data_IF_256337420005
#
_entry.id   IF_256337420005
#
_cell.length_a   1.000
_cell.length_b   1.000
_cell.length_c   1.000
_cell.angle_alpha   90.00
_cell.angle_beta   90.00
_cell.angle_gamma   90.00
#
_symmetry.space_group_name_H-M   'P 1'
#
loop_
_entity.id
_entity.type
_entity.pdbx_description
1 polymer ?
#
# COMPACT_ATOMS: atom_id res chain seq x y z
N UNK A 1 -42.95 34.20 -33.53
CA UNK A 1 -42.67 32.43 -32.97
C UNK A 1 -41.07 32.40 -33.34
N UNK A 2 -40.53 32.80 -31.91
CA UNK A 2 -39.27 33.94 -31.87
C UNK A 2 -38.01 32.70 -31.80
N UNK A 3 -37.18 33.19 -32.70
CA UNK A 3 -35.98 32.25 -33.33
C UNK A 3 -34.81 32.45 -32.32
N UNK A 4 -35.12 33.96 -31.51
CA UNK A 4 -33.98 34.03 -30.46
C UNK A 4 -34.14 33.29 -29.11
N UNK A 5 -35.11 32.26 -29.06
CA UNK A 5 -35.27 31.02 -28.21
C UNK A 5 -34.66 30.23 -28.71
N UNK A 6 -34.45 29.62 -29.98
CA UNK A 6 -34.35 28.32 -30.55
C UNK A 6 -32.64 28.73 -30.37
N UNK A 7 -32.21 29.92 -30.65
CA UNK A 7 -30.81 29.98 -30.66
C UNK A 7 -30.25 29.78 -29.33
N UNK A 8 -30.80 30.57 -27.77
CA UNK A 8 -30.37 30.25 -26.64
C UNK A 8 -30.59 28.68 -26.20
N UNK A 9 -31.68 27.72 -26.61
CA UNK A 9 -31.84 26.59 -26.51
C UNK A 9 -30.33 25.33 -27.24
N UNK A 10 -29.70 26.29 -28.33
CA UNK A 10 -28.91 25.61 -28.80
C UNK A 10 -27.35 25.72 -28.10
N UNK A 11 -26.88 26.71 -27.78
CA UNK A 11 -25.97 27.37 -27.20
C UNK A 11 -26.06 26.19 -25.70
N UNK A 12 -27.65 26.17 -25.18
CA UNK A 12 -27.04 25.63 -23.64
C UNK A 12 -27.08 24.39 -23.93
N UNK A 13 -27.91 24.17 -24.88
CA UNK A 13 -27.33 22.39 -25.15
C UNK A 13 -25.91 21.99 -25.91
N UNK A 14 -24.76 22.80 -26.32
CA UNK A 14 -23.18 22.65 -26.77
C UNK A 14 -22.67 22.52 -25.22
N UNK A 15 -23.47 23.89 -24.19
CA UNK A 15 -22.45 23.82 -23.10
C UNK A 15 -22.66 22.30 -21.88
N UNK A 16 -23.63 22.03 -21.96
CA UNK A 16 -24.16 21.09 -20.90
C UNK A 16 -23.22 19.48 -21.41
N UNK A 17 -23.01 19.62 -22.84
CA UNK A 17 -21.91 18.53 -23.16
C UNK A 17 -21.01 18.00 -23.14
N UNK A 18 -20.06 19.79 -22.87
CA UNK A 18 -18.94 19.65 -22.78
C UNK A 18 -18.29 19.29 -21.16
N UNK A 19 -19.27 19.66 -20.55
CA UNK A 19 -19.00 19.44 -19.02
C UNK A 19 -19.21 17.81 -18.69
N UNK A 20 -19.59 16.75 -19.54
CA UNK A 20 -19.62 15.39 -19.45
C UNK A 20 -18.85 14.48 -19.77
N UNK A 21 -17.84 14.96 -21.09
CA UNK A 21 -16.95 14.97 -21.44
C UNK A 21 -15.09 15.04 -20.79
N UNK A 22 -15.45 15.88 -20.16
CA UNK A 22 -14.29 16.66 -18.76
C UNK A 22 -13.95 15.41 -17.75
N UNK A 23 -15.56 14.98 -17.60
CA UNK A 23 -15.27 14.13 -16.55
C UNK A 23 -14.77 12.99 -16.67
N UNK A 24 -15.36 12.14 -17.82
CA UNK A 24 -15.05 10.84 -17.99
C UNK A 24 -13.18 10.51 -18.48
N UNK A 25 -12.63 11.78 -19.16
CA UNK A 25 -11.04 11.44 -19.60
C UNK A 25 -10.65 11.40 -17.60
N UNK A 26 -11.10 11.71 -16.67
CA UNK A 26 -10.46 12.15 -15.35
C UNK A 26 -10.42 11.36 -14.28
N UNK A 27 -11.12 10.39 -14.38
CA UNK A 27 -11.79 9.21 -14.06
C UNK A 27 -10.72 8.11 -14.42
N UNK A 28 -11.00 8.09 -15.67
CA UNK A 28 -9.38 6.88 -15.98
C UNK A 28 -8.46 7.17 -15.95
N UNK A 29 -8.22 8.50 -15.48
CA UNK A 29 -6.44 8.75 -14.97
C UNK A 29 -6.25 8.39 -13.77
N UNK A 30 -7.31 8.57 -13.47
CA UNK A 30 -7.85 8.65 -11.35
C UNK A 30 -7.50 7.30 -10.81
N UNK A 31 -7.60 6.15 -11.98
CA UNK A 31 -7.11 4.64 -11.37
C UNK A 31 -6.08 3.85 -11.91
N UNK A 32 -5.03 5.10 -13.13
CA UNK A 32 -3.75 4.43 -13.22
C UNK A 32 -2.77 4.44 -12.19
N UNK A 33 -2.87 5.51 -10.86
CA UNK A 33 -1.87 5.89 -9.78
C UNK A 33 -1.94 4.58 -8.71
N UNK A 34 -2.03 3.10 -8.90
CA UNK A 34 -1.59 2.43 -7.88
C UNK A 34 -0.66 1.89 -8.47
N UNK A 35 0.35 2.14 -7.74
CA UNK A 35 2.09 1.31 -8.06
C UNK A 35 1.38 -0.09 -7.28
N UNK A 36 0.65 -1.32 -8.02
CA UNK A 36 0.70 -2.46 -7.74
C UNK A 36 2.20 -2.80 -8.35
N UNK A 37 2.86 -2.47 -7.45
CA UNK A 37 4.14 -3.11 -8.04
C UNK A 37 4.69 -3.90 -6.26
N UNK A 38 4.24 -5.19 -6.00
CA UNK A 38 4.52 -6.38 -5.74
C UNK A 38 5.60 -7.18 -6.42
N UNK A 39 6.71 -6.08 -6.63
CA UNK A 39 8.21 -6.76 -5.95
C UNK A 39 8.43 -7.49 -4.90
N UNK A 40 7.97 -8.74 -4.78
CA UNK A 40 8.32 -9.68 -3.60
C UNK A 40 10.18 -9.79 -3.89
N UNK A 41 10.95 -9.21 -3.43
CA UNK A 41 12.15 -9.63 -3.19
C UNK A 41 11.81 -10.62 -1.70
N UNK A 42 12.29 -11.70 -2.21
CA UNK A 42 12.22 -12.85 -1.18
C UNK A 42 13.30 -12.52 -0.30
N UNK A 43 13.02 -12.06 1.05
CA UNK A 43 14.14 -11.42 1.58
C UNK A 43 14.00 -12.51 2.48
N UNK A 44 14.48 -13.08 3.00
CA UNK A 44 15.27 -14.40 4.09
C UNK A 44 14.55 -13.86 4.79
N UNK A 45 13.31 -14.84 5.83
CA UNK A 45 12.51 -14.76 7.14
C UNK A 45 13.47 -14.77 7.80
N UNK A 46 15.05 -15.92 7.56
CA UNK A 46 15.79 -16.15 8.65
C UNK A 46 16.57 -14.74 8.95
N UNK A 47 17.04 -13.91 8.31
CA UNK A 47 17.57 -12.88 8.19
C UNK A 47 17.08 -11.81 9.14
N UNK A 48 15.74 -11.78 8.34
CA UNK A 48 14.57 -10.62 9.71
C UNK A 48 14.62 -11.06 10.88
N UNK A 49 14.38 -13.00 11.11
CA UNK A 49 14.52 -13.27 12.61
C UNK A 49 15.88 -12.79 13.30
N UNK A 50 17.18 -13.26 12.86
CA UNK A 50 18.18 -12.29 13.72
C UNK A 50 18.47 -11.11 13.24
N UNK A 51 17.76 -10.03 12.63
CA UNK A 51 18.11 -8.86 12.38
C UNK A 51 17.03 -8.64 14.23
N UNK A 52 15.71 -8.59 13.85
CA UNK A 52 14.60 -8.50 15.08
C UNK A 52 15.48 -9.20 16.05
N UNK A 53 16.07 -10.18 16.40
CA UNK A 53 16.83 -10.71 17.17
C UNK A 53 18.43 -9.47 18.25
N UNK A 54 18.69 -9.03 17.08
CA UNK A 54 19.94 -8.45 17.51
C UNK A 54 19.49 -7.38 17.82
N UNK A 55 18.60 -6.65 17.74
CA UNK A 55 17.93 -5.46 17.93
C UNK A 55 17.13 -5.66 19.24
N UNK A 56 16.62 -6.38 19.52
CA UNK A 56 15.89 -7.00 21.21
C UNK A 56 14.45 -7.28 20.92
N UNK A 57 13.91 -6.83 19.67
CA UNK A 57 12.46 -6.57 18.77
C UNK A 57 11.84 -8.71 19.43
N UNK A 58 13.11 -9.14 19.01
CA UNK A 58 12.33 -10.86 19.13
C UNK A 58 13.45 -11.72 20.33
N UNK A 59 12.93 -12.49 21.33
CA UNK A 59 13.44 -13.39 21.93
C UNK A 59 14.18 -14.46 21.19
N UNK A 60 15.36 -14.89 21.46
CA UNK A 60 16.07 -16.30 21.11
C UNK A 60 15.19 -17.29 20.84
N UNK A 61 14.39 -17.28 22.22
CA UNK A 61 13.60 -18.77 22.71
C UNK A 61 12.07 -19.13 21.38
N UNK A 62 11.80 -17.78 20.80
CA UNK A 62 10.99 -17.99 19.70
C UNK A 62 11.61 -18.37 18.16
N UNK A 63 12.38 -19.80 18.37
CA UNK A 63 13.06 -20.32 17.44
C UNK A 63 11.96 -20.87 15.64
N UNK A 64 11.35 -20.96 15.99
CA UNK A 64 10.30 -21.57 15.48
C UNK A 64 9.42 -20.70 14.03
N UNK A 65 10.33 -20.24 13.19
CA UNK A 65 9.62 -20.06 11.96
C UNK A 65 9.61 -21.33 10.89
N UNK A 66 10.49 -22.43 11.07
CA UNK A 66 10.35 -23.64 10.71
C UNK A 66 9.10 -24.80 10.68
N UNK A 67 7.95 -23.71 9.96
CA UNK A 67 6.91 -24.81 9.43
C UNK A 67 5.65 -23.19 9.48
N UNK A 68 5.79 -22.78 8.07
CA UNK A 68 3.97 -22.48 7.55
C UNK A 68 3.45 -23.81 7.89
N UNK A 69 2.63 -22.49 9.22
CA UNK A 69 1.79 -23.98 10.36
C UNK A 69 0.63 -22.75 10.54
N UNK A 70 -0.03 -22.33 10.03
CA UNK A 70 -1.41 -21.25 10.71
C UNK A 70 -1.34 -21.39 12.18
N UNK A 71 -1.51 -20.81 12.95
CA UNK A 71 -1.51 -20.49 14.56
C UNK A 71 -0.75 -20.00 15.76
N UNK A 72 0.41 -20.54 15.60
CA UNK A 72 0.99 -20.48 17.02
C UNK A 72 2.27 -19.56 16.87
N UNK A 73 3.08 -19.21 16.20
CA UNK A 73 4.43 -18.13 16.36
C UNK A 73 4.18 -17.63 15.34
N UNK A 74 3.80 -16.88 14.01
CA UNK A 74 3.19 -16.42 13.74
C UNK A 74 3.19 -14.69 14.41
N UNK A 75 2.05 -14.84 15.80
CA UNK A 75 1.82 -13.52 16.63
C UNK A 75 3.34 -12.93 17.10
N UNK A 76 4.21 -13.92 17.71
CA UNK A 76 5.65 -13.23 18.14
C UNK A 76 6.05 -12.77 17.28
N UNK A 77 6.23 -12.70 16.09
CA UNK A 77 7.58 -12.79 15.13
C UNK A 77 6.50 -10.92 14.55
N UNK A 78 5.18 -11.28 14.14
CA UNK A 78 4.34 -10.36 13.31
C UNK A 78 4.40 -8.97 14.26
N UNK A 79 4.09 -9.10 15.69
CA UNK A 79 4.32 -8.16 16.81
C UNK A 79 5.56 -7.60 16.79
N UNK A 80 6.57 -8.33 16.47
CA UNK A 80 8.08 -7.98 16.71
C UNK A 80 8.01 -7.33 15.46
N UNK A 81 7.65 -7.18 14.08
CA UNK A 81 7.66 -6.05 12.82
C UNK A 81 6.94 -4.81 12.96
N UNK A 82 5.65 -5.24 13.90
CA UNK A 82 4.51 -4.12 14.05
C UNK A 82 5.45 -2.86 15.04
N UNK A 83 6.14 -3.23 15.76
CA UNK A 83 7.33 -2.80 17.10
C UNK A 83 8.03 -2.08 16.07
N UNK A 84 8.64 -2.32 15.31
CA UNK A 84 9.89 -2.35 14.82
C UNK A 84 9.25 -1.20 13.44
N UNK A 85 8.03 -1.56 13.19
CA UNK A 85 7.35 -0.34 11.94
C UNK A 85 7.00 1.13 12.85
N UNK A 86 6.69 0.44 14.01
CA UNK A 86 6.03 2.07 14.97
C UNK A 86 7.43 2.86 15.07
N UNK A 87 8.22 2.52 15.58
CA UNK A 87 9.60 2.73 16.10
C UNK A 87 10.12 3.35 14.89
N UNK A 88 10.44 3.21 13.58
CA UNK A 88 10.38 3.94 12.36
C UNK A 88 9.61 4.63 12.32
N UNK A 89 8.41 4.60 12.43
CA UNK A 89 7.35 5.27 12.18
C UNK A 89 6.63 5.38 10.81
N UNK A 90 7.00 3.72 10.26
CA UNK A 90 6.40 3.52 8.90
C UNK A 90 5.07 2.68 9.52
N UNK A 91 3.88 2.64 8.42
CA UNK A 91 2.63 1.54 8.60
C UNK A 91 3.19 0.04 9.20
N UNK A 92 2.13 -0.11 10.29
CA UNK A 92 2.35 -0.95 11.31
C UNK A 92 1.80 -2.48 11.01
N UNK A 93 1.71 -3.23 9.88
CA UNK A 93 1.06 -4.04 9.38
C UNK A 93 1.77 -5.60 9.83
N UNK A 94 2.65 -5.25 10.40
CA UNK A 94 3.25 -6.34 10.87
C UNK A 94 3.38 -7.49 9.76
N UNK A 95 3.74 -7.21 8.87
CA UNK A 95 3.97 -7.26 7.69
C UNK A 95 5.52 -7.13 6.92
N UNK A 96 6.25 -8.24 6.28
CA UNK A 96 7.87 -7.30 5.69
C UNK A 96 7.49 -7.25 4.16
N UNK A 97 7.29 -5.73 4.43
CA UNK A 97 6.76 -5.05 3.24
C UNK A 97 7.97 -4.33 2.84
N UNK A 98 8.48 -4.32 1.64
CA UNK A 98 9.32 -3.51 0.88
C UNK A 98 9.84 -1.99 1.43
N UNK A 99 9.23 -1.45 2.36
CA UNK A 99 9.59 0.29 2.83
C UNK A 99 10.16 -0.87 4.74
N UNK A 100 9.55 -1.59 4.97
CA UNK A 100 9.94 -2.21 6.05
C UNK A 100 11.87 -2.84 5.71
N UNK A 101 11.99 -3.61 4.81
CA UNK A 101 12.98 -4.35 4.36
C UNK A 101 14.05 -2.95 3.71
N UNK A 102 13.37 -1.66 3.07
CA UNK A 102 14.77 -1.46 3.11
C UNK A 102 15.28 -0.20 3.85
N UNK A 103 14.20 0.16 5.48
CA UNK A 103 14.94 0.81 6.50
C UNK A 103 15.61 -0.47 7.17
N UNK A 104 15.47 -1.79 7.04
CA UNK A 104 16.28 -3.09 8.12
C UNK A 104 17.44 -3.02 7.06
N UNK A 105 17.58 -2.70 5.75
CA UNK A 105 19.24 -2.60 5.01
C UNK A 105 19.78 -1.15 5.95
N UNK A 106 19.65 -0.74 5.97
CA UNK A 106 20.13 0.50 6.42
C UNK A 106 21.45 0.22 7.15
N UNK A 107 22.82 0.29 7.60
CA UNK A 107 23.39 0.48 8.27
C UNK A 107 23.37 0.90 9.24
#
# INVERSE_FOLDING_TARGET
MDYAVLGSLKTLLHHSSQLAVRLELKMLFLLLLIPFVSASADYDVQIVTQYLQTYGYLTHDNKTVSSIGVGGNSSAFQEALIKFQDFFRIEATGELDNETITIMKKP
#
